data_IF_537807110993
#
_entry.id   IF_537807110993
#
_cell.length_a   1.000
_cell.length_b   1.000
_cell.length_c   1.000
_cell.angle_alpha   90.00
_cell.angle_beta   90.00
_cell.angle_gamma   90.00
#
_symmetry.space_group_name_H-M   'P 1'
#
loop_
_entity.id
_entity.type
_entity.pdbx_description
1 polymer ?
#
# COMPACT_ATOMS: atom_id res chain seq x y z
N UNK A 1 -9.33 -21.78 12.19
CA UNK A 1 -9.15 -20.26 12.16
C UNK A 1 -10.55 -19.50 11.98
N UNK A 2 -11.07 -19.37 13.17
CA UNK A 2 -12.19 -18.30 12.76
C UNK A 2 -12.37 -17.10 12.32
N UNK A 3 -12.61 -17.40 10.89
CA UNK A 3 -12.13 -16.03 9.93
C UNK A 3 -13.31 -14.59 10.10
N UNK A 4 -13.54 -14.09 11.48
CA UNK A 4 -14.29 -12.79 11.02
C UNK A 4 -14.37 -12.25 9.71
N UNK A 5 -15.00 -12.52 8.58
CA UNK A 5 -15.63 -11.52 7.67
C UNK A 5 -15.66 -10.29 8.04
N UNK A 6 -14.75 -9.39 7.57
CA UNK A 6 -14.72 -8.12 7.03
C UNK A 6 -14.72 -7.58 6.01
N UNK A 7 -16.08 -6.73 5.75
CA UNK A 7 -16.29 -5.99 4.25
C UNK A 7 -15.32 -5.28 4.14
N UNK A 8 -15.47 -4.33 2.86
CA UNK A 8 -14.48 -3.25 2.43
C UNK A 8 -14.73 -2.59 3.23
N UNK A 9 -13.41 -2.47 3.90
CA UNK A 9 -13.48 -1.44 5.36
C UNK A 9 -13.21 0.03 5.11
N UNK A 10 -13.96 1.14 5.35
CA UNK A 10 -13.54 2.43 5.40
C UNK A 10 -12.35 3.09 5.41
N UNK A 11 -11.06 3.84 4.98
CA UNK A 11 -10.34 4.16 4.69
C UNK A 11 -9.92 4.73 6.21
N UNK A 12 -10.79 5.21 6.72
CA UNK A 12 -10.49 5.71 8.23
C UNK A 12 -10.50 4.70 9.12
N UNK A 13 -11.20 3.65 9.05
CA UNK A 13 -11.51 2.07 9.92
C UNK A 13 -9.88 1.76 9.41
N UNK A 14 -9.07 1.37 8.23
CA UNK A 14 -8.46 0.73 7.88
C UNK A 14 -7.23 1.65 8.61
N UNK A 15 -6.98 2.98 8.62
CA UNK A 15 -6.11 3.66 9.24
C UNK A 15 -6.20 3.58 10.82
N UNK A 16 -7.26 3.67 11.43
CA UNK A 16 -7.47 3.05 12.70
C UNK A 16 -6.60 1.99 13.18
N UNK A 17 -7.20 0.81 12.50
CA UNK A 17 -6.46 -0.64 12.34
C UNK A 17 -5.31 -0.59 12.45
N UNK A 18 -4.78 0.27 11.36
CA UNK A 18 -3.64 -0.11 11.39
C UNK A 18 -2.85 1.05 12.54
N UNK A 19 -3.26 2.50 12.85
CA UNK A 19 -2.55 2.96 14.62
C UNK A 19 -2.48 1.87 15.46
N UNK A 20 -3.84 1.08 15.60
CA UNK A 20 -3.61 0.28 16.46
C UNK A 20 -3.07 -1.20 16.05
N UNK A 21 -2.91 -2.07 15.43
CA UNK A 21 -2.63 -2.75 15.60
C UNK A 21 -1.31 -3.46 15.22
N UNK A 22 -0.67 -2.30 15.66
CA UNK A 22 1.01 -2.70 15.44
C UNK A 22 1.65 -3.93 15.94
N UNK A 23 2.34 -4.75 15.30
CA UNK A 23 2.59 -5.26 13.99
C UNK A 23 1.98 -6.57 12.92
N UNK A 24 0.60 -6.90 14.16
CA UNK A 24 0.09 -7.58 13.63
C UNK A 24 -1.30 -7.99 12.35
N UNK A 25 -1.09 -7.01 11.83
CA UNK A 25 -1.78 -7.22 10.42
C UNK A 25 -1.22 -7.59 9.60
N UNK A 26 -2.29 -7.89 8.65
CA UNK A 26 -2.05 -8.88 7.31
C UNK A 26 -2.93 -8.70 6.47
N UNK A 27 -2.78 -8.63 4.93
CA UNK A 27 -3.86 -9.07 3.90
C UNK A 27 -4.13 -10.28 3.61
N UNK A 28 -5.47 -10.94 3.77
CA UNK A 28 -5.75 -12.36 3.57
C UNK A 28 -5.07 -12.60 2.16
N UNK A 29 -3.85 -13.98 2.66
CA UNK A 29 -3.22 -14.49 0.96
C UNK A 29 -4.40 -15.08 0.61
N UNK A 30 -5.55 -15.02 0.64
CA UNK A 30 -6.80 -15.92 0.02
C UNK A 30 -7.25 -14.77 -0.81
N UNK A 31 -7.57 -13.58 -0.76
CA UNK A 31 -7.88 -12.52 -1.38
C UNK A 31 -7.09 -12.11 -2.48
N UNK A 32 -7.66 -11.37 -3.67
CA UNK A 32 -6.75 -11.64 -4.67
C UNK A 32 -6.61 -9.82 -4.72
N UNK A 33 -7.04 -8.77 -3.66
CA UNK A 33 -7.06 -7.91 -3.75
C UNK A 33 -5.22 -6.57 -2.81
N UNK A 34 -5.09 -5.63 -2.51
CA UNK A 34 -4.02 -5.34 -2.38
C UNK A 34 -4.32 -3.57 -1.82
N UNK A 35 -3.32 -3.18 -1.09
CA UNK A 35 -3.53 -1.88 -0.56
C UNK A 35 -2.20 -0.97 -1.27
N UNK A 36 -2.69 0.30 -1.75
CA UNK A 36 -2.00 0.95 -2.36
C UNK A 36 -1.80 2.27 -0.94
N UNK A 37 -0.47 2.51 -0.51
CA UNK A 37 -0.24 3.53 0.41
C UNK A 37 0.30 4.61 -0.43
N UNK A 38 -0.16 6.25 -0.33
CA UNK A 38 0.81 7.18 -1.07
C UNK A 38 0.75 7.96 0.73
N UNK A 39 2.22 8.33 0.28
CA UNK A 39 2.43 9.68 0.86
C UNK A 39 3.06 10.98 0.47
N UNK A 40 3.43 12.10 0.35
CA UNK A 40 3.77 13.05 -0.46
C UNK A 40 4.65 13.09 -1.84
N UNK A 41 5.74 11.46 -1.31
CA UNK A 41 6.78 12.19 -2.22
C UNK A 41 6.41 10.70 -3.31
N UNK A 42 6.04 9.43 -2.74
CA UNK A 42 5.81 7.65 -3.23
C UNK A 42 4.77 7.68 -2.79
N UNK A 43 4.43 6.13 -3.68
CA UNK A 43 3.49 5.23 -3.10
C UNK A 43 3.86 3.81 -2.98
N UNK A 44 3.27 3.47 -2.11
CA UNK A 44 3.56 1.90 -1.99
C UNK A 44 2.79 0.44 -1.82
N UNK A 45 2.99 -0.32 -2.95
CA UNK A 45 2.08 -1.21 -3.08
C UNK A 45 2.07 -2.43 -1.94
N UNK A 46 0.96 -3.02 -1.36
CA UNK A 46 0.70 -3.81 -0.46
C UNK A 46 -0.09 -4.97 -1.18
N UNK A 47 0.96 -6.11 -0.95
CA UNK A 47 0.27 -7.21 -1.78
C UNK A 47 -0.28 -8.43 -0.65
N UNK A 48 -1.29 -9.23 -1.10
CA UNK A 48 -2.15 -10.11 -0.10
C UNK A 48 -0.51 -11.04 0.52
N UNK A 49 -1.24 -11.22 1.88
CA UNK A 49 -0.35 -12.48 2.47
C UNK A 49 1.09 -11.60 2.33
N UNK A 50 1.18 -10.10 2.93
CA UNK A 50 2.40 -9.45 3.23
C UNK A 50 2.08 -8.67 4.96
N UNK A 51 3.09 -8.87 5.40
CA UNK A 51 2.56 -7.73 6.79
C UNK A 51 2.34 -6.39 6.34
N UNK A 52 1.44 -5.78 7.18
CA UNK A 52 1.12 -4.49 6.70
C UNK A 52 1.65 -3.48 7.89
N UNK A 53 3.27 -3.52 8.02
CA UNK A 53 3.84 -3.08 8.95
C UNK A 53 3.80 -0.97 8.44
N UNK A 54 3.55 -0.37 8.93
CA UNK A 54 3.92 0.60 8.68
C UNK A 54 4.69 1.67 9.70
N UNK A 55 5.35 2.43 9.63
CA UNK A 55 6.38 3.33 10.00
C UNK A 55 5.49 3.80 10.80
N UNK A 56 6.04 4.20 12.14
CA UNK A 56 5.11 5.23 12.96
C UNK A 56 4.85 6.81 12.38
N UNK A 57 6.33 6.92 11.55
CA UNK A 57 6.74 8.04 10.63
C UNK A 57 6.28 8.59 9.46
N UNK A 58 5.61 7.54 8.81
CA UNK A 58 4.70 7.38 7.67
C UNK A 58 3.65 8.22 7.36
N UNK A 59 3.84 9.51 6.85
CA UNK A 59 2.67 10.31 6.54
C UNK A 59 2.22 9.72 5.30
N UNK A 60 1.14 9.13 5.74
CA UNK A 60 -0.08 8.65 5.27
C UNK A 60 -0.98 9.81 4.41
N UNK A 61 -1.12 9.69 3.35
CA UNK A 61 -1.85 10.59 2.42
C UNK A 61 -2.87 10.33 2.00
N UNK A 62 -2.88 8.92 1.47
CA UNK A 62 -4.25 8.59 0.76
C UNK A 62 -4.08 7.55 0.76
N UNK A 63 -5.19 6.15 1.10
CA UNK A 63 -5.05 4.74 0.93
C UNK A 63 -5.98 4.46 -0.30
N UNK A 64 -5.57 3.59 -0.91
CA UNK A 64 -6.52 2.65 -2.36
C UNK A 64 -6.08 1.36 -1.88
N UNK A 65 -7.53 0.84 -2.16
CA UNK A 65 -8.15 -0.74 -1.66
C UNK A 65 -7.82 -1.20 -3.33
N UNK A 66 -7.24 -1.89 -3.75
CA UNK A 66 -7.29 -2.66 -5.05
C UNK A 66 -8.14 -3.76 -5.20
N UNK A 67 -9.66 -4.15 -5.71
CA UNK A 67 -10.06 -5.04 -5.65
C UNK A 67 -10.46 -5.62 -3.88
N UNK A 68 -11.20 -6.83 -3.89
CA UNK A 68 -11.61 -7.20 -2.68
C UNK A 68 -10.27 -7.67 -1.51
N UNK A 69 -10.20 -6.91 -0.78
CA UNK A 69 -9.01 -7.01 0.51
C UNK A 69 -10.10 -7.60 1.62
N UNK A 70 -9.15 -8.10 2.25
CA UNK A 70 -9.71 -8.68 4.00
C UNK A 70 -8.35 -8.66 5.08
N UNK A 71 -8.54 -7.89 5.68
CA UNK A 71 -7.32 -7.83 6.72
C UNK A 71 -7.75 -9.09 7.55
N UNK A 72 -6.75 -9.64 8.24
CA UNK A 72 -6.12 -10.64 9.46
C UNK A 72 -5.45 -10.54 10.28
N UNK A 73 -5.79 -10.75 12.00
CA UNK A 73 -4.75 -10.35 12.81
C UNK A 73 -3.64 -11.91 12.69
N UNK A 74 -2.33 -11.42 13.22
CA UNK A 74 -1.19 -12.00 13.21
C UNK A 74 -0.70 -12.50 14.73
N UNK A 75 -0.64 -13.63 15.06
CA UNK A 75 -0.39 -14.11 16.39
C UNK A 75 1.16 -14.46 16.74
N UNK A 76 1.27 -15.15 15.79
CA UNK A 76 2.41 -15.91 15.89
C UNK A 76 3.61 -15.20 15.65
N UNK A 77 4.76 -15.30 15.69
CA UNK A 77 5.82 -14.85 15.80
C UNK A 77 6.15 -15.40 14.23
N UNK A 78 6.19 -16.61 13.99
CA UNK A 78 7.01 -17.20 12.65
C UNK A 78 5.91 -16.81 11.74
N UNK A 79 4.77 -16.64 11.49
CA UNK A 79 3.57 -16.21 10.67
C UNK A 79 4.36 -14.77 10.47
N UNK A 80 4.47 -13.57 11.36
CA UNK A 80 4.56 -12.65 11.44
C UNK A 80 5.79 -12.26 10.87
N UNK A 81 6.97 -13.35 10.84
CA UNK A 81 8.38 -13.48 9.68
C UNK A 81 8.28 -13.82 8.74
N UNK A 82 7.37 -14.73 8.29
CA UNK A 82 7.22 -15.04 7.11
C UNK A 82 6.50 -13.79 6.02
N UNK A 83 5.18 -13.09 7.04
CA UNK A 83 4.81 -12.03 6.06
C UNK A 83 5.78 -11.25 6.24
N UNK A 84 6.87 -10.76 6.87
CA UNK A 84 8.22 -9.68 6.62
C UNK A 84 8.99 -10.13 5.29
N UNK A 85 8.55 -11.28 5.34
CA UNK A 85 9.68 -11.73 3.99
C UNK A 85 8.89 -11.77 2.84
N UNK A 86 7.87 -12.02 2.86
CA UNK A 86 7.02 -11.74 1.38
C UNK A 86 6.62 -10.17 1.48
N UNK A 87 6.42 -9.21 2.66
CA UNK A 87 6.07 -7.22 2.08
C UNK A 87 7.88 -7.14 1.37
N UNK A 88 9.26 -7.74 2.03
CA UNK A 88 10.47 -7.61 1.32
C UNK A 88 10.78 -7.87 -0.06
N UNK A 89 9.69 -9.21 -0.47
CA UNK A 89 9.83 -9.58 -1.98
C UNK A 89 8.86 -8.97 -2.64
N UNK A 90 7.88 -8.64 -2.66
CA UNK A 90 7.20 -7.63 -2.69
C UNK A 90 7.65 -6.03 -3.21
N UNK A 91 8.26 -5.44 -1.92
CA UNK A 91 9.29 -4.00 -2.46
C UNK A 91 10.27 -4.66 -3.11
N UNK A 92 10.63 -5.62 -3.49
CA UNK A 92 11.76 -5.48 -4.41
C UNK A 92 11.32 -6.35 -5.18
N UNK A 93 10.19 -6.26 -5.91
CA UNK A 93 9.78 -6.55 -7.51
C UNK A 93 9.45 -5.16 -8.14
N UNK A 94 8.85 -4.55 -7.36
CA UNK A 94 8.82 -2.91 -7.94
C UNK A 94 9.48 -2.05 -7.70
N UNK A 95 10.86 -2.20 -6.78
CA UNK A 95 12.08 -1.77 -6.90
C UNK A 95 12.80 -2.54 -7.94
N UNK A 96 12.86 -3.00 -8.81
CA UNK A 96 13.15 -3.78 -9.94
C UNK A 96 12.62 -3.30 -11.45
N UNK A 97 11.32 -2.84 -10.90
CA UNK A 97 10.59 -2.23 -12.20
C UNK A 97 10.91 -0.84 -12.10
N UNK A 98 11.49 -0.39 -11.01
CA UNK A 98 11.89 1.40 -10.70
C UNK A 98 13.37 1.41 -11.39
N UNK A 99 13.72 0.18 -11.64
CA UNK A 99 15.13 0.06 -12.23
C UNK A 99 15.33 0.74 -13.32
N UNK A 100 14.31 0.32 -14.70
CA UNK A 100 13.78 0.00 -15.87
C UNK A 100 14.44 1.73 -16.25
N UNK A 101 15.26 1.97 -17.12
CA UNK A 101 15.61 3.69 -17.63
C UNK A 101 14.50 4.50 -18.12
N UNK A 102 13.43 2.78 -18.95
CA UNK A 102 12.22 4.22 -20.16
C UNK A 102 10.90 4.29 -19.24
N UNK A 103 10.56 5.27 -19.24
CA UNK A 103 9.09 5.58 -18.32
C UNK A 103 8.06 4.40 -18.43
N UNK A 104 8.04 4.71 -20.07
CA UNK A 104 6.83 3.84 -20.85
C UNK A 104 6.96 2.30 -20.33
N UNK A 105 8.04 1.69 -20.37
CA UNK A 105 8.69 0.57 -20.07
C UNK A 105 8.36 -0.01 -18.64
N UNK A 106 8.45 1.04 -18.05
CA UNK A 106 8.42 0.63 -16.09
C UNK A 106 6.97 0.68 -16.19
N UNK A 107 6.28 1.82 -16.89
CA UNK A 107 4.24 1.57 -16.95
C UNK A 107 4.00 0.47 -17.09
N UNK A 108 4.32 -0.22 -18.53
CA UNK A 108 3.96 -1.39 -18.86
C UNK A 108 4.62 -2.90 -17.99
N UNK A 109 5.80 -2.40 -17.29
CA UNK A 109 5.80 -3.43 -16.56
C UNK A 109 4.97 -3.64 -14.89
N UNK A 110 4.77 -2.01 -14.60
CA UNK A 110 3.72 -2.18 -13.32
C UNK A 110 2.74 -2.68 -13.36
N UNK A 111 2.20 -2.43 -14.79
CA UNK A 111 1.09 -2.45 -15.35
C UNK A 111 0.91 -4.11 -15.41
N UNK A 112 1.58 -4.49 -16.12
CA UNK A 112 1.93 -6.37 -16.16
C UNK A 112 1.55 -6.96 -14.94
N UNK A 113 2.19 -6.33 -13.52
CA UNK A 113 2.65 -6.91 -12.43
C UNK A 113 1.01 -6.51 -11.75
N UNK A 114 0.25 -5.48 -12.02
CA UNK A 114 -0.87 -4.96 -11.12
C UNK A 114 -2.02 -6.17 -11.97
N UNK A 115 -2.29 -6.23 -13.29
CA UNK A 115 -3.09 -7.54 -13.96
C UNK A 115 -2.46 -8.53 -13.48
N UNK A 116 -1.49 -9.30 -13.22
CA UNK A 116 -0.91 -10.42 -12.78
C UNK A 116 -1.92 -10.80 -11.37
N UNK A 117 -1.47 -9.66 -10.71
CA UNK A 117 -1.62 -9.90 -9.09
C UNK A 117 -3.21 -9.84 -8.71
N UNK A 118 -3.82 -8.60 -8.94
CA UNK A 118 -5.15 -8.15 -8.98
C UNK A 118 -6.16 -8.84 -9.78
N UNK A 119 -5.66 -8.88 -10.80
CA UNK A 119 -6.55 -8.97 -12.23
C UNK A 119 -7.12 -8.14 -12.97
N UNK A 120 -7.31 -8.18 -14.09
CA UNK A 120 -7.85 -7.53 -14.95
C UNK A 120 -8.59 -6.09 -14.96
N UNK A 121 -9.62 -6.68 -14.21
CA UNK A 121 -10.64 -5.40 -13.75
C UNK A 121 -10.08 -4.45 -12.45
N UNK A 122 -9.85 -5.17 -11.57
CA UNK A 122 -9.58 -4.65 -10.77
C UNK A 122 -8.28 -3.91 -10.60
N UNK A 123 -7.28 -3.90 -11.49
CA UNK A 123 -6.35 -3.22 -12.47
C UNK A 123 -6.20 -1.55 -12.67
N UNK A 124 -7.71 -2.04 -13.82
CA UNK A 124 -7.94 -0.97 -14.40
C UNK A 124 -8.66 0.30 -13.87
N UNK A 125 -9.21 -0.42 -12.32
CA UNK A 125 -10.14 0.29 -11.29
C UNK A 125 -8.96 1.79 -10.63
N UNK A 126 -7.82 0.78 -10.70
CA UNK A 126 -6.65 1.75 -9.62
C UNK A 126 -6.61 3.63 -10.63
N UNK A 127 -6.60 4.38 -10.17
CA UNK A 127 -6.59 5.56 -10.11
C UNK A 127 -4.92 6.14 -11.05
N UNK A 128 -4.99 6.36 -11.79
CA UNK A 128 -3.75 6.98 -12.88
C UNK A 128 -2.42 7.35 -11.77
N UNK A 129 -3.55 8.19 -10.71
CA UNK A 129 -2.27 8.68 -10.03
C UNK A 129 -1.15 8.01 -9.10
N UNK A 130 -2.10 6.96 -8.39
CA UNK A 130 -1.45 5.79 -7.66
C UNK A 130 -0.47 4.99 -8.40
N UNK A 131 -0.68 4.62 -9.57
CA UNK A 131 0.29 4.09 -10.71
C UNK A 131 1.47 4.45 -11.03
N UNK A 132 0.84 6.13 -11.49
CA UNK A 132 1.93 7.36 -11.31
C UNK A 132 3.53 7.48 -10.05
N UNK A 133 2.47 7.79 -8.96
CA UNK A 133 3.61 7.44 -7.77
C UNK A 133 4.13 6.16 -7.59
N UNK A 134 3.21 5.27 -8.07
CA UNK A 134 4.35 3.79 -7.68
C UNK A 134 5.49 3.62 -8.64
N UNK A 135 5.23 3.65 -10.03
CA UNK A 135 6.16 3.58 -11.09
C UNK A 135 6.86 4.85 -11.28
N UNK A 136 6.74 5.68 -10.59
CA UNK A 136 7.65 7.15 -10.86
C UNK A 136 7.38 7.48 -12.66
N UNK A 137 6.42 7.22 -12.51
CA UNK A 137 5.79 7.80 -14.36
C UNK A 137 5.09 8.46 -14.30
N UNK A 138 4.72 9.30 -15.51
CA UNK A 138 3.97 10.31 -16.42
C UNK A 138 2.30 9.53 -16.75
N UNK A 139 1.68 10.45 -16.89
CA UNK A 139 0.55 9.91 -17.21
C UNK A 139 0.39 9.68 -18.71
N UNK A 140 1.12 10.19 -19.37
CA UNK A 140 1.46 9.83 -21.02
C UNK A 140 2.10 8.36 -21.01
N UNK A 141 2.69 8.23 -20.50
CA UNK A 141 3.74 6.69 -20.00
C UNK A 141 2.57 6.14 -20.00
N UNK A 142 1.82 5.72 -18.42
CA UNK A 142 0.63 5.17 -17.93
C UNK A 142 -0.32 4.92 -19.07
N UNK A 143 -0.86 5.62 -20.08
CA UNK A 143 -1.98 5.26 -21.10
C UNK A 143 -1.40 4.74 -22.13
N UNK A 144 -0.25 5.43 -22.62
CA UNK A 144 0.78 4.12 -23.33
C UNK A 144 0.67 2.91 -23.06
N UNK A 145 1.21 2.82 -21.98
CA UNK A 145 1.09 1.56 -21.55
C UNK A 145 0.26 0.76 -21.22
N UNK A 146 -1.32 1.05 -21.16
CA UNK A 146 -2.19 0.45 -21.53
C UNK A 146 -2.83 0.34 -22.96
N UNK A 147 -3.19 1.38 -23.55
CA UNK A 147 -3.17 0.94 -25.23
C UNK A 147 -2.59 -0.07 -25.54
N UNK A 148 -1.47 -0.24 -25.63
CA UNK A 148 -0.22 -1.44 -25.74
C UNK A 148 -0.96 -3.00 -25.18
N UNK A 149 -1.76 -2.71 -24.36
CA UNK A 149 -1.98 -3.85 -23.56
C UNK A 149 -3.73 -4.41 -24.36
N UNK A 150 -3.68 -3.53 -25.39
CA UNK A 150 -5.26 -3.09 -25.97
C UNK A 150 -6.35 -2.83 -25.14
N UNK A 151 -5.61 -2.20 -23.57
CA UNK A 151 -6.86 -1.94 -22.85
C UNK A 151 -7.16 -0.55 -22.47
N UNK A 152 -7.86 -0.10 -21.74
CA UNK A 152 -7.38 1.53 -21.13
C UNK A 152 -8.23 1.41 -19.63
N UNK A 153 -7.65 2.58 -18.95
CA UNK A 153 -7.47 2.47 -17.83
C UNK A 153 -9.16 2.63 -17.70
N UNK A 154 -9.38 2.41 -16.27
CA UNK A 154 -11.12 2.55 -16.30
C UNK A 154 -11.83 3.58 -15.92
N UNK A 155 -10.64 4.47 -15.36
CA UNK A 155 -10.91 5.63 -15.07
C UNK A 155 -9.71 6.65 -15.54
N UNK A 156 -10.28 7.74 -16.30
CA UNK A 156 -8.75 8.61 -16.61
C UNK A 156 -8.87 9.77 -16.22
N UNK A 157 -9.64 10.10 -14.94
CA UNK A 157 -9.62 11.43 -14.35
C UNK A 157 -8.17 11.52 -13.21
N UNK A 158 -7.48 12.42 -13.80
CA UNK A 158 -6.25 12.78 -12.87
C UNK A 158 -6.63 13.53 -11.52
N UNK A 159 -7.36 13.53 -11.25
CA UNK A 159 -7.87 14.04 -9.86
C UNK A 159 -9.37 12.92 -9.09
N UNK A 160 -8.32 11.79 -8.39
CA UNK A 160 -9.53 11.53 -6.78
C UNK A 160 -10.30 12.47 -6.63
N UNK A 161 -11.47 12.70 -7.36
CA UNK A 161 -12.74 13.39 -6.70
C UNK A 161 -12.93 13.00 -5.04
N UNK A 162 -13.34 13.61 -4.68
CA UNK A 162 -12.80 13.72 -3.21
C UNK A 162 -14.30 12.80 -2.39
N UNK A 163 -14.93 12.81 -3.31
CA UNK A 163 -16.46 11.90 -3.22
C UNK A 163 -16.44 10.43 -3.62
N UNK A 164 -15.28 9.62 -4.32
CA UNK A 164 -15.15 8.47 -4.54
C UNK A 164 -14.89 7.71 -3.42
N UNK A 165 -16.03 6.56 -3.15
CA UNK A 165 -15.88 5.86 -1.58
C UNK A 165 -14.11 4.71 -1.65
N UNK A 166 -13.95 4.81 -2.99
CA UNK A 166 -12.66 4.38 -2.82
C UNK A 166 -11.53 4.90 -2.42
N UNK A 167 -11.70 6.27 -2.59
CA UNK A 167 -10.80 7.27 -2.39
C UNK A 167 -10.62 8.62 -1.09
N UNK A 168 -10.08 8.68 -0.23
CA UNK A 168 -9.73 9.64 0.83
C UNK A 168 -8.82 10.46 0.79
N UNK A 169 -8.80 11.72 0.25
CA UNK A 169 -8.16 12.80 0.15
C UNK A 169 -7.99 13.38 1.70
N UNK A 170 -6.72 13.42 3.14
CA UNK A 170 -6.70 14.03 3.75
C UNK A 170 -5.98 15.58 3.33
N UNK A 171 -6.86 16.05 4.13
CA UNK A 171 -5.90 18.00 4.50
C UNK A 171 -5.43 17.98 6.06
N UNK A 172 -4.90 18.30 6.59
CA UNK A 172 -4.22 18.49 7.80
C UNK A 172 -5.28 20.08 7.91
N UNK A 173 -6.06 19.73 9.58
CA UNK A 173 -6.22 20.66 10.14
C UNK A 173 -5.12 19.79 11.16
N UNK A 174 -4.00 21.20 10.85
CA UNK A 174 -2.86 21.49 12.00
C UNK A 174 -3.92 21.45 13.61
N UNK A 175 -4.09 20.83 14.74
CA UNK A 175 -3.73 21.19 15.63
C UNK A 175 -2.54 21.84 16.18
N UNK A 176 -2.24 22.59 17.01
CA UNK A 176 -1.23 23.40 17.57
C UNK A 176 -0.60 22.01 18.37
N UNK A 177 0.70 21.90 18.47
CA UNK A 177 1.85 21.33 19.47
C UNK A 177 1.58 21.90 20.64
N UNK A 178 1.02 21.27 21.85
CA UNK A 178 1.02 21.67 23.30
C UNK A 178 1.35 20.13 23.32
N UNK A 179 2.40 20.09 24.05
CA UNK A 179 3.63 19.66 25.33
C UNK A 179 3.18 18.24 25.28
N UNK A 180 3.74 17.30 24.52
CA UNK A 180 4.49 15.31 25.43
C UNK A 180 5.33 16.38 26.53
N UNK A 181 5.35 15.85 27.35
CA UNK A 181 6.12 15.97 28.59
C UNK A 181 6.94 14.61 28.34
N UNK A 182 8.28 15.01 28.23
CA UNK A 182 9.20 13.69 28.59
C UNK A 182 9.01 12.47 29.23
N UNK A 183 8.91 11.19 28.95
CA UNK A 183 9.02 9.99 30.06
C UNK A 183 8.40 9.24 29.58
N UNK A 184 8.62 8.39 28.44
CA UNK A 184 8.90 7.32 28.31
C UNK A 184 10.30 7.19 26.76
N UNK A 185 11.54 7.52 26.85
CA UNK A 185 12.62 6.97 26.03
C UNK A 185 13.27 5.74 26.39
N UNK A 186 12.98 4.89 27.05
CA UNK A 186 13.63 4.03 27.85
C UNK A 186 13.08 2.72 27.47
N UNK A 187 13.08 1.96 26.47
CA UNK A 187 13.18 0.32 26.51
C UNK A 187 13.32 0.27 24.80
N UNK A 188 14.11 0.93 23.78
CA UNK A 188 14.61 0.52 22.65
C UNK A 188 16.48 0.51 22.75
N UNK A 189 17.00 -0.04 23.43
CA UNK A 189 18.72 0.00 23.65
C UNK A 189 19.41 -0.72 24.02
N UNK A 190 18.74 -2.11 24.48
CA UNK A 190 19.41 -3.37 24.72
C UNK A 190 19.29 -4.40 24.33
N UNK A 191 19.06 -4.91 22.95
CA UNK A 191 19.32 -6.57 22.30
C UNK A 191 19.62 -6.36 21.03
N UNK A 192 21.21 -5.39 21.21
CA UNK A 192 22.10 -5.01 19.73
C UNK A 192 23.30 -5.05 20.19
N UNK A 193 23.77 -5.47 21.68
CA UNK A 193 25.05 -5.79 21.64
C UNK A 193 25.79 -7.40 22.19
N UNK A 194 24.87 -8.65 22.22
CA UNK A 194 25.09 -10.11 22.36
C UNK A 194 25.27 -10.45 20.94
N UNK A 195 25.88 -10.55 19.94
CA UNK A 195 26.19 -11.42 19.09
C UNK A 195 27.22 -10.75 18.37
N UNK A 196 28.24 -10.20 19.20
CA UNK A 196 30.00 -10.30 18.70
C UNK A 196 30.39 -11.89 19.05
#
# INVERSE_FOLDING_TARGET
MDVKTCRSLDPKTVKALIAEANPSLTISPRCRGGLIISNAFFSDLIFPGSSLTISPNFHCKSLYLVGSVEFVGVISAQDRQRLWQNRIKGIQRVLRILEEPVGQERARQLINLLCQQFGLEAARQIPLEFIQQVGAVTTQETLLAWQQQGQGPAQLSLTCQPDDPALIVWQPSLPRLQQWSGDQAEFLGSELESAA
#
